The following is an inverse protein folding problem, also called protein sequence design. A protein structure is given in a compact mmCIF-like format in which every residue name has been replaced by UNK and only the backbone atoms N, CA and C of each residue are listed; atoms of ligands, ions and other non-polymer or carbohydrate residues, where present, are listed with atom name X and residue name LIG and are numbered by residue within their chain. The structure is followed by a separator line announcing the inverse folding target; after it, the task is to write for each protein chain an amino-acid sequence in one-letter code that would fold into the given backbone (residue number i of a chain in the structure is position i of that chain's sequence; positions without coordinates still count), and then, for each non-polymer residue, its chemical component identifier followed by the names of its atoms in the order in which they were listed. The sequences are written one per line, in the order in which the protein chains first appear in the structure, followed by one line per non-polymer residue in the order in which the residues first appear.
data_IF_396671077708
#
_entry.id   IF_396671077708
#
_cell.length_a   1.000
_cell.length_b   1.000
_cell.length_c   1.000
_cell.angle_alpha   90.00
_cell.angle_beta   90.00
_cell.angle_gamma   90.00
#
_symmetry.space_group_name_H-M   'P 1'
#
loop_
_entity.id
_entity.type
_entity.pdbx_description
1 polymer ?
#
# COMPACT_ATOMS: atom_id res chain seq x y z
N UNK A 1 -14.92 -52.64 35.85
CA UNK A 1 -15.54 -52.08 34.85
C UNK A 1 -16.33 -50.33 34.56
N UNK A 2 -17.07 -50.03 35.63
CA UNK A 2 -16.91 -48.48 35.15
C UNK A 2 -15.90 -47.63 35.43
N UNK A 3 -14.87 -47.96 36.64
CA UNK A 3 -14.01 -47.04 36.49
C UNK A 3 -12.78 -46.82 35.34
N UNK A 4 -12.87 -47.60 34.70
CA UNK A 4 -12.27 -47.85 33.26
C UNK A 4 -12.64 -46.68 32.05
N UNK A 5 -14.44 -47.26 32.29
CA UNK A 5 -15.27 -46.31 31.25
C UNK A 5 -14.96 -44.86 31.63
N UNK A 6 -15.33 -44.70 32.52
CA UNK A 6 -15.19 -42.83 33.07
C UNK A 6 -13.46 -42.13 32.73
N UNK A 7 -12.73 -43.10 32.67
CA UNK A 7 -11.47 -42.48 32.27
C UNK A 7 -11.26 -42.83 30.97
N UNK A 8 -11.71 -43.47 29.65
CA UNK A 8 -11.91 -43.30 28.53
C UNK A 8 -12.85 -42.13 28.31
N UNK A 9 -13.74 -42.10 28.73
CA UNK A 9 -14.69 -40.40 28.35
C UNK A 9 -14.53 -39.34 28.98
N UNK A 10 -13.40 -39.51 29.75
CA UNK A 10 -12.73 -38.26 30.38
C UNK A 10 -10.97 -37.82 29.16
N UNK A 11 -10.79 -38.88 28.42
CA UNK A 11 -9.75 -38.88 27.60
C UNK A 11 -10.14 -38.25 26.38
N UNK A 12 -11.36 -38.86 25.82
CA UNK A 12 -12.13 -38.43 24.59
C UNK A 12 -12.69 -36.71 24.77
N UNK A 13 -13.21 -36.23 26.15
CA UNK A 13 -13.59 -35.17 26.07
C UNK A 13 -12.68 -34.23 26.27
N UNK A 14 -11.32 -34.44 26.72
CA UNK A 14 -9.53 -33.19 26.78
C UNK A 14 -9.75 -33.84 25.22
N UNK A 15 -9.42 -34.17 24.35
CA UNK A 15 -9.63 -34.33 22.89
C UNK A 15 -10.26 -33.38 22.07
N UNK A 16 -11.05 -32.85 22.41
CA UNK A 16 -12.01 -31.84 21.59
C UNK A 16 -12.01 -30.79 21.84
N UNK A 17 -11.60 -30.11 22.97
CA UNK A 17 -10.91 -28.93 23.25
C UNK A 17 -10.09 -28.60 22.55
N UNK A 18 -9.21 -29.01 21.72
CA UNK A 18 -8.22 -28.22 21.21
C UNK A 18 -8.46 -27.83 19.71
N UNK A 19 -9.89 -27.01 19.71
CA UNK A 19 -10.10 -26.17 18.67
C UNK A 19 -8.83 -25.59 18.21
N UNK A 20 -7.78 -25.49 16.83
CA UNK A 20 -6.77 -24.82 16.59
C UNK A 20 -7.11 -22.94 16.80
N UNK A 21 -6.65 -22.44 18.21
CA UNK A 21 -7.13 -20.93 17.85
C UNK A 21 -6.44 -20.47 16.54
N UNK A 22 -6.82 -20.41 15.45
CA UNK A 22 -6.55 -19.51 14.39
C UNK A 22 -6.35 -18.00 14.82
N UNK A 23 -4.97 -17.61 15.29
CA UNK A 23 -4.85 -16.35 15.42
C UNK A 23 -5.34 -15.69 14.09
N UNK A 24 -5.89 -14.60 14.25
CA UNK A 24 -6.20 -13.54 13.46
C UNK A 24 -4.76 -13.19 12.78
N UNK A 25 -4.58 -13.03 11.26
CA UNK A 25 -3.45 -12.94 11.24
C UNK A 25 -3.27 -11.34 11.05
N UNK A 26 -1.82 -11.03 11.27
CA UNK A 26 -1.49 -9.63 11.72
C UNK A 26 -1.78 -8.52 10.77
N UNK A 27 -2.32 -7.58 10.51
CA UNK A 27 -2.09 -6.59 9.64
C UNK A 27 -1.67 -5.45 9.71
N UNK A 28 -0.92 -5.28 8.86
CA UNK A 28 0.06 -4.17 9.06
C UNK A 28 -0.18 -3.28 7.44
N UNK A 29 -0.29 -1.96 7.42
CA UNK A 29 -0.11 -1.11 6.76
C UNK A 29 0.80 0.35 6.58
N UNK A 30 1.25 0.50 5.71
CA UNK A 30 1.80 1.93 5.58
C UNK A 30 1.03 2.66 4.55
N UNK A 31 0.33 3.69 4.87
CA UNK A 31 -0.47 4.53 3.86
C UNK A 31 0.27 5.92 3.62
N UNK A 32 0.27 6.77 2.67
CA UNK A 32 1.40 7.85 2.32
C UNK A 32 0.38 8.49 1.64
N UNK A 33 0.54 9.66 1.85
CA UNK A 33 -0.34 10.60 0.90
C UNK A 33 1.03 12.35 0.96
N UNK A 34 1.13 12.29 -0.70
CA UNK A 34 2.02 13.16 -0.80
C UNK A 34 1.82 14.42 -1.60
N UNK A 35 1.62 15.43 -1.72
CA UNK A 35 0.56 16.79 -2.25
C UNK A 35 1.70 17.96 -2.40
N UNK A 36 2.26 18.23 -1.80
CA UNK A 36 3.57 19.08 -1.61
C UNK A 36 4.52 18.70 -2.37
N UNK A 37 4.73 18.95 -3.72
CA UNK A 37 5.50 18.64 -4.31
C UNK A 37 6.01 20.12 -5.21
N UNK A 38 7.47 20.60 -5.33
CA UNK A 38 7.97 22.17 -5.32
C UNK A 38 8.15 22.13 -6.64
N UNK A 39 7.91 21.40 -7.55
CA UNK A 39 8.06 21.42 -8.98
C UNK A 39 6.37 21.32 -9.67
N UNK A 40 5.40 20.95 -8.74
CA UNK A 40 4.17 20.44 -9.26
C UNK A 40 2.93 22.49 -9.26
N UNK A 41 2.74 22.62 -10.05
CA UNK A 41 2.13 23.67 -10.72
C UNK A 41 0.81 22.85 -11.52
N UNK A 42 -0.61 23.50 -10.53
CA UNK A 42 -1.11 23.80 -9.28
C UNK A 42 -0.55 22.28 -8.26
N UNK A 43 -0.38 22.53 -6.87
CA UNK A 43 -0.01 21.79 -5.99
C UNK A 43 -1.33 20.56 -5.79
N UNK A 44 -1.08 19.01 -6.19
CA UNK A 44 -1.76 18.66 -5.53
C UNK A 44 -2.66 18.40 -4.44
N UNK A 45 -4.18 18.15 -4.43
CA UNK A 45 -5.11 18.71 -3.34
C UNK A 45 -5.51 17.29 -2.31
N UNK A 46 -6.11 16.16 -2.94
CA UNK A 46 -6.47 15.27 -2.25
C UNK A 46 -5.80 14.43 -1.26
N UNK A 47 -4.34 13.98 -1.70
CA UNK A 47 -3.15 12.92 -1.24
C UNK A 47 -3.39 12.98 0.05
N UNK A 48 -3.22 13.93 0.92
CA UNK A 48 -3.06 13.85 2.28
C UNK A 48 -4.47 13.37 2.43
N UNK A 49 -5.28 14.19 2.12
CA UNK A 49 -7.17 14.15 2.96
C UNK A 49 -7.00 12.18 2.80
N UNK A 50 -7.33 11.54 1.63
CA UNK A 50 -7.32 10.78 1.13
C UNK A 50 -6.69 9.37 2.10
N UNK A 51 -5.13 9.65 2.59
CA UNK A 51 -4.45 9.27 3.28
C UNK A 51 -5.06 9.14 4.86
N UNK A 52 -5.30 10.00 4.82
CA UNK A 52 -5.61 10.46 6.47
C UNK A 52 -7.23 9.77 6.50
N UNK A 53 -8.05 9.49 5.58
CA UNK A 53 -9.14 9.08 6.23
C UNK A 53 -8.94 7.35 5.77
N UNK A 54 -8.25 6.78 4.50
CA UNK A 54 -8.00 5.29 4.46
C UNK A 54 -7.36 5.01 6.38
N UNK A 55 -6.42 5.81 6.73
CA UNK A 55 -5.75 5.40 7.68
C UNK A 55 -6.88 4.95 9.02
N UNK A 56 -7.85 5.74 9.06
CA UNK A 56 -8.65 6.31 10.07
C UNK A 56 -9.45 4.72 9.79
N UNK A 57 -10.09 4.20 8.50
CA UNK A 57 -10.34 3.14 8.28
C UNK A 57 -9.86 2.00 8.63
N UNK A 58 -8.80 1.71 8.10
CA UNK A 58 -7.73 0.40 7.76
C UNK A 58 -7.82 0.28 9.59
N UNK A 59 -7.38 1.14 10.41
CA UNK A 59 -7.27 1.08 11.97
C UNK A 59 -8.49 0.39 12.41
N UNK A 60 -9.75 1.02 12.22
CA UNK A 60 -10.70 0.68 12.45
C UNK A 60 -11.11 -1.24 12.16
N UNK A 61 -10.46 -1.23 10.95
CA UNK A 61 -10.21 -2.58 10.35
C UNK A 61 -9.47 -3.52 11.35
N UNK A 62 -8.58 -3.08 11.97
CA UNK A 62 -7.95 -3.50 12.87
C UNK A 62 -6.06 -3.37 12.01
N UNK A 63 -6.14 -2.72 11.28
CA UNK A 63 -4.59 -2.77 11.07
C UNK A 63 -3.52 -1.88 11.98
N UNK A 64 -2.39 -2.34 11.87
CA UNK A 64 -1.25 -1.66 12.83
C UNK A 64 -0.54 -0.29 11.67
N UNK A 65 -1.25 0.86 11.61
CA UNK A 65 -0.98 1.83 10.35
C UNK A 65 -0.23 2.90 10.77
N UNK A 66 0.88 2.92 9.81
CA UNK A 66 2.24 4.17 9.96
C UNK A 66 1.55 4.87 8.75
N UNK A 67 1.14 6.26 9.28
CA UNK A 67 0.82 7.35 8.22
C UNK A 67 1.70 8.21 7.76
N UNK A 68 1.80 8.41 6.34
CA UNK A 68 3.29 9.54 5.95
C UNK A 68 1.93 10.44 5.36
N UNK A 69 2.13 12.08 5.72
CA UNK A 69 2.02 13.07 5.06
C UNK A 69 3.57 13.51 4.25
N UNK A 70 2.98 14.13 3.18
CA UNK A 70 4.00 14.74 2.57
C UNK A 70 5.48 14.27 2.97
N UNK A 71 6.15 13.16 2.59
CA UNK A 71 7.01 12.69 2.99
C UNK A 71 8.17 12.82 1.98
N UNK A 72 9.51 13.01 2.64
CA UNK A 72 10.45 13.41 2.10
C UNK A 72 11.26 11.96 1.86
N UNK A 73 12.20 11.31 1.24
CA UNK A 73 12.61 10.33 0.64
C UNK A 73 13.24 9.76 2.15
N UNK A 74 13.72 10.28 2.67
CA UNK A 74 14.76 9.67 3.98
C UNK A 74 13.19 9.19 4.79
N UNK A 75 12.04 10.02 5.16
CA UNK A 75 11.18 9.80 5.38
C UNK A 75 10.10 8.18 5.07
N UNK A 76 9.85 8.45 3.95
CA UNK A 76 9.47 6.92 2.97
C UNK A 76 10.01 5.88 3.27
N UNK A 77 11.70 5.78 3.32
CA UNK A 77 12.37 4.45 3.39
C UNK A 77 12.61 4.24 5.19
N UNK A 78 12.53 5.21 5.83
CA UNK A 78 12.35 4.39 7.50
C UNK A 78 11.11 3.91 7.50
N UNK A 79 10.14 4.59 6.92
CA UNK A 79 8.50 3.99 7.00
C UNK A 79 8.77 2.48 6.27
N UNK A 80 9.16 2.42 5.42
CA UNK A 80 9.29 1.01 4.43
C UNK A 80 9.99 -0.10 5.73
N UNK A 81 11.30 0.32 6.01
CA UNK A 81 11.92 -0.30 6.66
C UNK A 81 10.95 -1.15 7.92
N UNK A 82 10.10 0.67 8.89
CA UNK A 82 9.53 0.26 9.77
C UNK A 82 8.59 -1.42 9.14
N UNK A 83 8.07 -1.21 8.36
CA UNK A 83 6.98 -2.07 8.06
C UNK A 83 7.19 -3.20 7.70
N UNK A 84 8.85 -3.18 7.56
CA UNK A 84 9.52 -4.51 6.36
C UNK A 84 9.24 -5.46 8.14
N UNK A 85 10.24 -4.44 9.21
CA UNK A 85 10.22 -4.88 10.58
C UNK A 85 9.04 -5.30 11.27
N UNK A 86 7.52 -4.87 10.75
CA UNK A 86 6.40 -5.55 11.44
C UNK A 86 5.76 -6.51 10.83
N UNK A 87 5.95 -7.19 9.67
CA UNK A 87 5.25 -7.99 8.83
C UNK A 87 6.22 -9.16 9.53
N UNK A 88 5.03 -10.66 9.80
CA UNK A 88 5.66 -11.56 10.33
C UNK A 88 4.78 -12.87 9.31
N UNK A 89 5.01 -13.93 9.38
CA UNK A 89 4.64 -14.85 7.91
C UNK A 89 3.34 -14.96 8.28
N UNK A 90 2.72 -14.93 7.13
CA UNK A 90 1.20 -14.97 6.97
C UNK A 90 0.28 -13.65 7.36
N UNK A 91 0.71 -13.13 7.61
CA UNK A 91 0.79 -11.53 7.97
C UNK A 91 0.09 -10.64 6.21
N UNK A 92 -0.88 -9.76 6.77
CA UNK A 92 -1.58 -9.14 5.34
C UNK A 92 -0.71 -7.87 5.76
N UNK A 93 -0.24 -7.47 4.74
CA UNK A 93 0.34 -6.30 4.71
C UNK A 93 -0.23 -5.40 3.20
N UNK A 94 -0.31 -3.82 3.42
CA UNK A 94 -1.19 -3.20 2.92
C UNK A 94 -0.35 -1.89 2.49
N UNK A 95 0.25 -1.73 1.32
CA UNK A 95 1.14 0.01 1.03
C UNK A 95 -0.25 0.48 0.23
N UNK A 96 -0.81 1.85 0.92
CA UNK A 96 -1.11 3.03 -0.03
C UNK A 96 -0.78 4.08 -0.59
N UNK A 97 -0.41 4.46 -1.72
CA UNK A 97 0.29 5.41 -1.84
C UNK A 97 -0.86 6.67 -2.55
N UNK A 98 -0.45 7.85 -2.68
CA UNK A 98 -1.46 8.96 -3.23
C UNK A 98 -0.11 9.95 -3.54
N UNK A 99 -0.37 9.90 -4.64
CA UNK A 99 0.83 11.31 -5.02
C UNK A 99 1.14 11.32 -6.59
N UNK A 100 2.79 11.56 -6.86
CA UNK A 100 3.13 11.42 -8.42
C UNK A 100 3.92 10.18 -8.55
N UNK A 101 3.43 9.32 -9.11
CA UNK A 101 4.25 8.05 -9.85
C UNK A 101 4.86 8.58 -11.08
N UNK A 102 5.72 7.97 -11.25
CA UNK A 102 6.42 7.87 -12.77
C UNK A 102 7.17 6.65 -13.35
N UNK A 103 6.83 6.17 -14.44
CA UNK A 103 7.56 4.96 -15.33
C UNK A 103 8.55 5.38 -15.44
N UNK A 104 9.34 4.45 -14.89
CA UNK A 104 11.02 4.50 -15.92
C UNK A 104 11.36 3.41 -15.95
N UNK A 105 12.16 2.76 -17.09
CA UNK A 105 12.16 1.69 -17.67
C UNK A 105 11.52 0.34 -17.79
N UNK A 106 10.03 0.52 -18.10
CA UNK A 106 9.14 -0.12 -17.70
C UNK A 106 8.71 -0.77 -16.34
N UNK A 107 9.40 0.09 -15.03
CA UNK A 107 8.68 0.22 -13.45
C UNK A 107 8.10 1.34 -13.06
N UNK A 108 7.51 1.18 -11.85
CA UNK A 108 6.93 2.42 -11.85
C UNK A 108 7.45 2.76 -10.40
N UNK A 109 7.51 4.01 -10.17
CA UNK A 109 8.34 4.79 -9.12
C UNK A 109 7.30 5.48 -8.20
N UNK A 110 7.36 5.56 -7.18
CA UNK A 110 6.40 6.56 -6.33
C UNK A 110 7.29 7.52 -5.54
N UNK A 111 6.76 8.82 -6.01
CA UNK A 111 7.90 10.13 -5.68
C UNK A 111 7.80 10.60 -4.68
N UNK A 112 8.61 10.82 -3.93
CA UNK A 112 8.85 11.39 -2.61
C UNK A 112 8.89 12.79 -2.66
N UNK A 113 7.83 13.89 -2.10
CA UNK A 113 8.09 15.53 -1.70
C UNK A 113 9.48 16.25 -2.43
N UNK A 114 10.48 15.89 -1.74
CA UNK A 114 12.03 16.35 -2.09
C UNK A 114 12.58 15.45 -3.24
N UNK A 115 12.35 15.18 -3.56
CA UNK A 115 13.20 14.18 -4.89
C UNK A 115 13.31 14.82 -5.94
N UNK A 116 14.59 15.17 -6.19
CA UNK A 116 15.54 16.06 -7.49
C UNK A 116 15.50 15.92 -8.74
N UNK A 117 14.25 15.73 -9.71
CA UNK A 117 14.20 14.95 -10.98
C UNK A 117 14.53 16.18 -12.20
N UNK A 118 16.18 15.83 -12.34
CA UNK A 118 16.49 16.48 -13.63
C UNK A 118 15.57 15.99 -14.84
N UNK A 119 16.16 14.46 -14.63
CA UNK A 119 16.62 13.41 -15.63
C UNK A 119 15.82 12.23 -15.82
N UNK A 120 15.55 11.45 -16.44
CA UNK A 120 14.93 10.00 -16.13
C UNK A 120 15.90 9.07 -15.22
N UNK A 121 17.39 9.42 -15.07
CA UNK A 121 17.83 8.68 -14.19
C UNK A 121 17.96 8.64 -12.58
N UNK A 122 17.48 10.32 -12.97
CA UNK A 122 17.11 10.52 -10.84
C UNK A 122 16.02 10.21 -10.33
N UNK A 123 14.49 9.80 -11.67
CA UNK A 123 13.29 9.10 -11.13
C UNK A 123 13.73 7.35 -10.24
N UNK A 124 14.58 6.94 -10.77
CA UNK A 124 15.62 5.44 -10.69
C UNK A 124 16.11 5.56 -9.20
N UNK A 125 16.62 6.93 -9.05
CA UNK A 125 17.78 7.37 -7.92
C UNK A 125 16.98 7.62 -6.76
N UNK A 126 15.98 9.05 -6.72
CA UNK A 126 15.31 9.48 -5.93
C UNK A 126 14.19 8.51 -5.42
N UNK A 127 13.26 8.15 -6.82
CA UNK A 127 11.98 7.19 -6.67
C UNK A 127 12.28 5.89 -6.00
N UNK A 128 10.89 6.25 -5.22
CA UNK A 128 10.48 4.35 -4.84
C UNK A 128 9.77 3.34 -5.95
N UNK A 129 10.77 1.95 -6.20
CA UNK A 129 10.02 1.06 -6.88
C UNK A 129 9.08 0.19 -6.63
N UNK A 130 7.86 -0.14 -7.05
CA UNK A 130 6.59 -0.98 -7.00
C UNK A 130 7.01 -1.98 -6.44
N UNK A 131 7.25 -2.77 -7.70
CA UNK A 131 7.88 -3.64 -7.65
C UNK A 131 9.11 -4.43 -6.81
N UNK A 132 9.72 -3.58 -6.16
CA UNK A 132 11.25 -3.58 -5.34
C UNK A 132 10.11 -3.67 -3.66
N UNK A 133 9.43 -2.96 -3.06
CA UNK A 133 8.68 -2.87 -2.11
C UNK A 133 7.51 -4.09 -2.18
N UNK A 134 6.93 -4.63 -3.28
CA UNK A 134 6.01 -6.05 -3.42
C UNK A 134 7.07 -7.00 -3.31
N UNK A 135 8.39 -7.18 -3.24
CA UNK A 135 9.20 -7.96 -3.63
C UNK A 135 9.99 -8.12 -2.14
N UNK A 136 10.07 -6.91 -1.21
CA UNK A 136 10.47 -7.23 -0.07
C UNK A 136 9.07 -6.88 0.84
N UNK A 137 8.04 -7.23 1.02
CA UNK A 137 7.01 -7.64 1.66
C UNK A 137 6.96 -8.82 1.48
N UNK A 138 7.11 -9.17 0.54
CA UNK A 138 6.98 -10.99 0.17
C UNK A 138 8.15 -11.59 0.86
N UNK A 139 9.30 -11.22 0.35
CA UNK A 139 10.46 -11.52 0.78
C UNK A 139 10.69 -11.48 2.40
N UNK A 140 9.92 -10.95 3.37
CA UNK A 140 9.46 -11.19 4.60
C UNK A 140 8.05 -11.91 5.24
N UNK A 141 7.69 -12.82 4.13
CA UNK A 141 6.49 -13.92 4.75
C UNK A 141 5.44 -13.45 4.55
N UNK A 142 4.89 -12.48 3.79
CA UNK A 142 3.42 -12.14 4.31
C UNK A 142 2.93 -12.79 2.85
N UNK A 143 1.47 -13.28 3.52
CA UNK A 143 0.62 -14.35 3.42
C UNK A 143 -0.25 -13.43 2.08
N UNK A 144 -1.07 -12.13 2.61
CA UNK A 144 -1.68 -11.34 1.59
C UNK A 144 -0.62 -10.07 1.54
N UNK A 145 -1.11 -9.59 0.11
CA UNK A 145 0.07 -8.15 0.01
C UNK A 145 -1.36 -7.74 -0.98
N UNK A 146 -1.16 -6.03 -0.60
CA UNK A 146 -2.06 -5.39 -1.20
C UNK A 146 -1.61 -4.36 -1.69
N UNK A 147 -1.30 -3.24 -2.81
CA UNK A 147 -1.17 -2.16 -2.89
C UNK A 147 -2.28 -1.55 -3.71
N UNK A 148 -2.74 -0.15 -3.45
CA UNK A 148 -3.12 0.50 -3.34
C UNK A 148 -2.80 1.96 -3.92
N UNK A 149 -2.73 2.20 -5.36
CA UNK A 149 -2.07 2.90 -5.88
C UNK A 149 -2.85 3.91 -6.46
N UNK A 150 -2.69 5.68 -6.03
CA UNK A 150 -3.07 6.71 -6.39
C UNK A 150 -2.14 7.43 -6.98
N UNK A 151 -1.67 7.28 -8.06
CA UNK A 151 -0.27 8.14 -8.45
C UNK A 151 -0.02 7.71 -9.91
N UNK A 152 -1.12 7.51 -10.54
CA UNK A 152 -1.40 7.89 -11.88
C UNK A 152 -1.47 9.12 -12.45
N UNK A 153 -0.60 10.66 -12.07
CA UNK A 153 -1.32 11.91 -12.63
C UNK A 153 -0.14 11.97 -13.51
N UNK A 154 -0.37 13.27 -14.37
CA UNK A 154 0.86 13.85 -15.33
C UNK A 154 1.63 14.15 -14.14
N UNK A 155 2.86 13.49 -15.09
CA UNK A 155 4.13 13.82 -14.67
C UNK A 155 4.58 15.66 -14.63
N UNK A 156 4.70 15.81 -13.14
CA UNK A 156 5.12 17.37 -13.30
C UNK A 156 6.82 17.88 -13.89
N UNK A 157 7.65 16.78 -13.83
CA UNK A 157 8.85 17.27 -14.32
C UNK A 157 8.85 17.06 -16.21
N UNK A 158 8.11 16.74 -16.55
CA UNK A 158 7.75 16.65 -18.34
C UNK A 158 8.19 17.64 -19.49
N UNK A 159 8.67 18.77 -18.58
CA UNK A 159 8.84 19.98 -19.44
C UNK A 159 10.92 19.46 -19.43
N UNK A 160 11.52 18.66 -18.49
CA UNK A 160 12.84 18.42 -18.16
C UNK A 160 13.24 17.34 -18.86
N UNK A 161 12.30 16.15 -19.31
CA UNK A 161 12.60 14.99 -19.80
C UNK A 161 11.41 14.43 -20.15
N UNK A 162 11.42 13.68 -21.72
CA UNK A 162 10.33 13.24 -21.87
C UNK A 162 10.21 11.46 -21.60
N UNK A 163 9.38 11.15 -20.75
CA UNK A 163 8.82 9.66 -20.42
C UNK A 163 8.61 9.28 -21.15
N UNK A 164 8.80 7.48 -21.79
CA UNK A 164 8.29 6.73 -22.82
C UNK A 164 7.23 6.70 -22.82
N UNK A 165 6.09 7.09 -21.39
CA UNK A 165 4.42 6.68 -21.71
C UNK A 165 4.32 7.31 -20.22
N UNK A 166 3.10 7.78 -20.70
CA UNK A 166 2.22 8.25 -19.50
C UNK A 166 1.90 7.49 -18.61
N UNK A 167 1.48 7.83 -17.16
CA UNK A 167 1.05 6.66 -15.92
C UNK A 167 2.04 6.00 -15.18
N UNK A 168 1.39 4.95 -15.27
CA UNK A 168 2.37 3.49 -14.08
C UNK A 168 2.27 2.45 -15.35
N UNK A 169 3.45 1.62 -15.35
CA UNK A 169 3.54 0.28 -15.75
C UNK A 169 2.73 -0.75 -15.18
N UNK A 170 2.92 -1.82 -15.89
CA UNK A 170 2.16 -2.70 -14.82
C UNK A 170 3.47 -3.72 -14.39
N UNK A 171 2.93 -4.04 -12.83
CA UNK A 171 4.13 -4.89 -12.16
C UNK A 171 4.15 -6.16 -12.36
N UNK A 172 5.14 -7.01 -12.26
CA UNK A 172 5.26 -8.15 -11.76
C UNK A 172 5.58 -8.40 -10.17
N UNK A 173 3.93 -8.72 -10.09
CA UNK A 173 3.59 -9.18 -8.42
C UNK A 173 3.88 -10.48 -8.09
N UNK A 174 4.51 -10.62 -7.02
CA UNK A 174 4.65 -11.81 -6.50
C UNK A 174 3.45 -12.91 -6.46
N UNK A 175 3.44 -13.80 -5.61
CA UNK A 175 1.71 -14.48 -5.82
C UNK A 175 1.11 -13.77 -4.26
N UNK A 176 -0.28 -14.31 -4.29
CA UNK A 176 -1.16 -13.52 -3.30
C UNK A 176 -1.01 -11.95 -3.08
N UNK A 177 -0.59 -11.01 -4.42
CA UNK A 177 -0.40 -9.59 -4.32
C UNK A 177 -1.81 -8.97 -5.26
N UNK A 178 -2.59 -8.32 -4.27
CA UNK A 178 -3.41 -7.44 -5.18
C UNK A 178 -2.88 -6.18 -5.52
N UNK A 179 -2.68 -5.36 -6.67
CA UNK A 179 -2.29 -4.14 -7.23
C UNK A 179 -3.32 -3.68 -7.77
N UNK A 180 -4.39 -2.43 -7.08
CA UNK A 180 -5.13 -1.55 -7.59
C UNK A 180 -4.41 -0.42 -7.73
N UNK A 181 -4.51 0.51 -9.47
CA UNK A 181 -4.39 1.44 -9.46
C UNK A 181 -5.34 2.61 -9.94
N UNK A 182 -5.55 3.65 -9.42
CA UNK A 182 -6.26 4.66 -9.89
C UNK A 182 -7.20 5.04 -11.51
N UNK A 183 -6.26 4.67 -12.33
CA UNK A 183 -6.18 4.42 -13.53
C UNK A 183 -5.78 3.15 -13.99
N UNK A 184 -6.01 3.35 -15.44
CA UNK A 184 -5.69 2.21 -16.27
C UNK A 184 -4.39 2.75 -16.88
N UNK A 185 -3.35 1.07 -16.81
CA UNK A 185 -1.72 1.45 -17.66
C UNK A 185 -1.86 2.26 -18.32
N UNK A 186 -0.44 2.84 -18.48
CA UNK A 186 0.03 3.63 -19.53
C UNK A 186 -1.03 5.59 -19.59
N UNK A 187 -2.40 5.20 -19.04
CA UNK A 187 -2.99 6.56 -18.66
C UNK A 187 -3.35 7.46 -17.30
N UNK A 188 -3.40 8.61 -17.10
CA UNK A 188 -3.87 9.87 -16.23
C UNK A 188 -4.64 10.20 -16.14
N UNK A 189 -5.11 10.25 -14.63
CA UNK A 189 -5.98 11.18 -13.85
C UNK A 189 -6.08 12.22 -13.64
N UNK A 190 -7.22 13.16 -13.98
CA UNK A 190 -6.93 14.19 -13.56
C UNK A 190 -7.80 14.61 -12.06
N UNK A 191 -7.42 15.55 -11.10
CA UNK A 191 -7.55 15.82 -10.00
C UNK A 191 -9.01 15.85 -9.73
N UNK A 192 -9.92 15.64 -9.19
CA UNK A 192 -11.56 15.88 -9.13
C UNK A 192 -11.88 16.42 -8.60
N UNK A 193 -11.10 17.76 -8.29
CA UNK A 193 -11.10 19.27 -7.47
C UNK A 193 -11.54 18.73 -6.52
N UNK A 194 -12.37 17.79 -5.46
CA UNK A 194 -12.83 17.28 -4.68
C UNK A 194 -11.82 17.49 -3.24
N UNK A 195 -12.61 16.71 -2.27
CA UNK A 195 -11.91 16.84 -1.03
C UNK A 195 -10.90 15.35 -1.08
N UNK A 196 -11.02 14.57 -2.35
CA UNK A 196 -10.85 13.24 -2.07
C UNK A 196 -10.75 12.77 -3.21
N UNK A 197 -9.91 12.13 -4.15
CA UNK A 197 -9.96 11.88 -5.36
C UNK A 197 -10.68 10.63 -5.28
N UNK A 198 -11.13 10.65 -7.25
CA UNK A 198 -12.04 9.66 -7.16
C UNK A 198 -11.88 7.89 -6.49
N UNK A 199 -10.45 7.91 -6.79
CA UNK A 199 -10.55 6.56 -6.65
C UNK A 199 -10.56 6.06 -4.77
N UNK A 200 -9.67 7.21 -4.29
CA UNK A 200 -10.05 6.96 -2.47
C UNK A 200 -11.60 7.14 -2.04
N UNK A 201 -12.04 8.16 -2.98
CA UNK A 201 -13.67 7.87 -2.29
C UNK A 201 -14.94 7.03 -2.41
N UNK A 202 -14.32 6.02 -3.48
CA UNK A 202 -15.26 4.95 -3.94
C UNK A 202 -14.49 3.54 -3.54
N UNK A 203 -13.25 4.12 -2.78
CA UNK A 203 -12.65 2.82 -1.82
C UNK A 203 -13.04 2.98 -0.15
N UNK A 204 -13.04 4.05 0.05
CA UNK A 204 -13.69 4.18 1.63
C UNK A 204 -15.20 4.10 1.42
N UNK A 205 -16.11 4.03 0.19
CA UNK A 205 -17.59 3.79 0.06
C UNK A 205 -17.25 2.57 0.13
N UNK A 206 -16.63 1.46 -0.29
CA UNK A 206 -16.76 0.57 0.05
C UNK A 206 -15.88 -0.75 1.39
N UNK A 207 -15.13 -0.12 1.23
CA UNK A 207 -14.32 -0.48 2.87
C UNK A 207 -15.33 -0.68 3.62
N UNK A 208 -16.09 0.78 3.83
CA UNK A 208 -17.38 0.54 4.94
C UNK A 208 -18.55 -0.36 5.03
N UNK A 209 -18.62 -0.97 3.74
CA UNK A 209 -19.94 -2.10 4.22
C UNK A 209 -19.19 -3.03 4.59
N UNK A 210 -19.90 -3.36 6.08
CA UNK A 210 -20.33 -4.74 6.50
C UNK A 210 -20.13 -5.98 5.69
N UNK A 211 -19.26 -6.68 5.92
CA UNK A 211 -19.38 -8.17 5.51
C UNK A 211 -18.75 -8.37 3.84
N UNK A 212 -17.79 -7.26 3.56
CA UNK A 212 -16.89 -7.31 2.67
C UNK A 212 -16.10 -8.18 2.93
#
# INVERSE_FOLDING_TARGET
MMLRLLLVLGLIVAAVISAPCFAAADRVALVIGNARYPDADPPLKEPVTDARDLAEELKRDGFDVDLLENASGEAMRHALDRLYGRIKPGAVALLFFSGYGIQSNRQSYLIPVDAQIWQEADVRRDGFSLETMLGEINGRGAGVKIALIDAARRNPYEQRFRTASAGLAPVTAPSGTLVMYSAALSAVVADSGGDHSLFAQELLKEIRVPGL
#
